data_IF_303834933345
#
_entry.id   IF_303834933345
#
_cell.length_a   1.000
_cell.length_b   1.000
_cell.length_c   1.000
_cell.angle_alpha   90.00
_cell.angle_beta   90.00
_cell.angle_gamma   90.00
#
_symmetry.space_group_name_H-M   'P 1'
#
loop_
_entity.id
_entity.type
_entity.pdbx_description
1 polymer ?
#
# COMPACT_ATOMS: atom_id res chain seq x y z
N UNK A 1 24.46 35.68 16.75
CA UNK A 1 24.36 34.24 16.22
C UNK A 1 25.67 33.73 16.56
N UNK A 2 25.82 33.43 17.39
CA UNK A 2 27.90 32.38 17.70
C UNK A 2 27.83 31.33 16.68
N UNK A 3 29.17 31.25 16.13
CA UNK A 3 29.28 29.88 15.71
C UNK A 3 28.79 28.57 15.90
N UNK A 4 28.74 28.45 17.44
CA UNK A 4 28.12 27.15 17.91
C UNK A 4 26.51 27.11 17.52
N UNK A 5 25.71 28.35 18.00
CA UNK A 5 24.39 28.65 17.72
C UNK A 5 24.19 28.10 16.32
N UNK A 6 24.86 28.31 15.40
CA UNK A 6 24.73 28.02 13.82
C UNK A 6 24.84 26.80 13.30
N UNK A 7 25.67 25.92 14.43
CA UNK A 7 26.22 24.56 14.32
C UNK A 7 24.85 23.99 14.60
N UNK A 8 24.81 24.02 15.70
CA UNK A 8 23.12 23.77 16.52
C UNK A 8 21.97 23.93 15.64
N UNK A 9 21.81 25.21 15.10
CA UNK A 9 20.87 25.18 13.91
C UNK A 9 20.96 24.60 12.76
N UNK A 10 21.95 23.96 12.82
CA UNK A 10 22.19 23.20 11.04
C UNK A 10 22.32 22.14 11.47
N UNK A 11 21.97 21.33 12.75
CA UNK A 11 22.12 20.25 13.36
C UNK A 11 20.58 19.54 12.76
N UNK A 12 19.66 20.37 12.99
CA UNK A 12 18.49 20.28 13.08
C UNK A 12 17.46 20.54 11.68
N UNK A 13 17.10 19.98 10.87
CA UNK A 13 16.51 19.98 9.84
C UNK A 13 14.91 21.15 9.88
N UNK A 14 14.98 22.08 9.44
CA UNK A 14 14.22 23.66 9.84
C UNK A 14 12.64 22.52 9.84
N UNK A 15 12.08 21.77 9.00
CA UNK A 15 10.86 21.14 8.85
C UNK A 15 10.45 20.55 10.06
N UNK A 16 11.61 20.14 10.79
CA UNK A 16 11.52 18.76 11.86
C UNK A 16 11.19 19.97 13.58
N UNK A 17 11.89 21.04 12.99
CA UNK A 17 12.24 22.11 14.04
C UNK A 17 10.61 22.54 14.32
N UNK A 18 10.25 23.74 12.80
CA UNK A 18 9.04 23.97 12.64
C UNK A 18 7.84 22.69 13.14
N UNK A 19 7.91 21.54 13.14
CA UNK A 19 7.04 20.70 13.56
C UNK A 19 6.90 20.03 14.44
N UNK A 20 8.00 20.42 15.58
CA UNK A 20 8.25 20.77 16.84
C UNK A 20 7.72 21.30 17.69
N UNK A 21 7.96 22.41 17.40
CA UNK A 21 7.59 24.07 17.83
C UNK A 21 6.00 23.93 17.77
N UNK A 22 5.62 23.89 16.61
CA UNK A 22 4.18 23.47 16.37
C UNK A 22 3.06 22.76 17.67
N UNK A 23 4.24 21.18 17.85
CA UNK A 23 3.41 19.96 18.58
C UNK A 23 3.32 20.38 19.98
N UNK A 24 4.45 21.16 20.43
CA UNK A 24 4.54 21.92 21.55
C UNK A 24 3.86 22.77 21.80
N UNK A 25 3.57 24.08 21.12
CA UNK A 25 2.55 25.12 21.66
C UNK A 25 1.26 24.52 21.12
N UNK A 26 1.04 23.49 20.89
CA UNK A 26 -0.14 23.20 20.74
C UNK A 26 -0.81 21.83 21.91
N UNK A 27 0.49 21.40 22.76
CA UNK A 27 0.00 21.16 24.05
C UNK A 27 -0.20 22.02 25.08
N UNK A 28 0.55 23.18 24.71
CA UNK A 28 0.37 24.07 26.22
C UNK A 28 -0.98 24.91 25.80
N UNK A 29 -1.04 25.76 24.16
CA UNK A 29 -2.24 26.15 24.43
C UNK A 29 -3.28 25.90 23.77
N UNK A 30 -3.66 24.76 23.09
CA UNK A 30 -4.63 24.20 22.68
C UNK A 30 -5.19 22.98 23.76
N UNK A 31 -3.98 22.36 24.13
CA UNK A 31 -4.57 21.17 25.33
C UNK A 31 -4.69 22.01 26.85
N UNK A 32 -4.15 23.44 26.89
CA UNK A 32 -3.67 23.99 28.06
C UNK A 32 -2.72 22.80 29.15
N UNK A 33 -1.58 22.10 28.90
CA UNK A 33 -0.60 21.26 29.35
C UNK A 33 0.90 22.37 29.40
N UNK A 34 1.20 21.72 30.82
CA UNK A 34 2.32 22.68 31.56
C UNK A 34 3.53 21.61 31.22
N UNK A 35 4.72 22.54 30.71
CA UNK A 35 6.09 22.04 30.59
C UNK A 35 7.02 22.21 31.78
N UNK A 36 7.40 21.08 32.19
CA UNK A 36 8.09 20.36 32.42
C UNK A 36 7.10 19.38 32.52
N UNK A 37 5.87 18.25 31.13
CA UNK A 37 4.71 17.17 31.65
C UNK A 37 5.43 16.31 32.85
N UNK A 38 4.01 15.40 33.23
CA UNK A 38 4.03 14.32 33.77
C UNK A 38 3.53 13.52 32.57
N UNK A 39 3.87 12.05 32.86
CA UNK A 39 3.37 11.02 32.10
C UNK A 39 1.75 11.13 32.30
N UNK A 40 0.99 11.03 33.39
CA UNK A 40 -0.44 11.04 33.16
C UNK A 40 -0.68 12.19 32.49
N UNK A 41 -0.15 13.42 32.39
CA UNK A 41 -0.46 14.72 31.58
C UNK A 41 -0.80 14.43 29.91
N UNK A 42 0.72 13.76 29.70
CA UNK A 42 1.06 13.13 28.11
C UNK A 42 -0.05 12.22 27.93
N UNK A 43 -0.18 11.34 28.82
CA UNK A 43 -1.30 10.22 27.95
C UNK A 43 -2.91 10.88 28.34
N UNK A 44 -3.47 11.76 29.22
CA UNK A 44 -4.51 12.59 29.04
C UNK A 44 -4.47 13.34 27.60
N UNK A 45 -3.40 13.95 27.08
CA UNK A 45 -3.09 14.89 26.32
C UNK A 45 -3.67 13.83 24.33
N UNK A 46 -2.95 12.75 24.82
CA UNK A 46 -3.23 11.23 23.89
C UNK A 46 -4.13 10.90 23.53
N UNK A 47 -4.96 10.71 24.86
CA UNK A 47 -6.47 10.37 25.17
C UNK A 47 -7.49 11.20 24.31
N UNK A 48 -7.13 12.48 24.70
CA UNK A 48 -8.13 13.97 24.39
C UNK A 48 -8.19 14.13 22.74
N UNK A 49 -7.47 13.88 22.20
CA UNK A 49 -7.12 13.99 20.42
C UNK A 49 -6.88 12.45 19.73
N UNK A 50 -7.30 11.83 20.32
CA UNK A 50 -7.48 10.50 19.94
C UNK A 50 -8.50 9.74 18.43
N UNK A 51 -9.48 10.63 19.13
CA UNK A 51 -10.61 10.58 17.57
C UNK A 51 -10.41 11.29 16.84
N UNK A 52 -9.78 12.49 17.35
CA UNK A 52 -9.40 13.77 16.12
C UNK A 52 -7.83 13.89 14.74
N UNK A 53 -7.48 13.11 15.55
CA UNK A 53 -5.89 13.16 15.23
C UNK A 53 -5.40 12.06 14.48
N UNK A 54 -4.73 11.51 13.63
CA UNK A 54 -4.01 10.33 13.12
C UNK A 54 -3.05 9.43 14.32
N UNK A 55 -2.80 8.54 13.57
CA UNK A 55 -1.77 7.59 15.46
C UNK A 55 -0.41 7.99 14.37
N UNK A 56 -0.34 8.61 13.43
CA UNK A 56 1.26 9.59 13.25
C UNK A 56 1.36 10.71 13.71
N UNK A 57 0.46 11.58 13.54
CA UNK A 57 0.02 12.39 13.92
C UNK A 57 0.63 12.75 15.33
N UNK A 58 -0.11 11.84 16.39
CA UNK A 58 0.10 11.44 17.99
C UNK A 58 1.38 11.11 18.11
N UNK A 59 2.09 10.08 17.22
CA UNK A 59 3.27 9.81 17.23
C UNK A 59 4.59 10.95 17.44
N UNK A 60 4.30 11.66 16.30
CA UNK A 60 5.06 12.88 15.99
C UNK A 60 5.20 14.11 17.29
N UNK A 61 3.49 13.97 17.71
CA UNK A 61 3.30 14.71 19.45
C UNK A 61 4.20 14.76 19.92
N UNK A 62 4.56 12.73 20.55
CA UNK A 62 5.54 12.35 21.43
C UNK A 62 6.72 12.62 21.19
N UNK A 63 7.18 12.91 19.98
CA UNK A 63 8.60 12.57 19.39
C UNK A 63 8.78 14.36 20.27
N UNK A 64 8.00 14.98 19.71
CA UNK A 64 8.28 16.96 19.94
C UNK A 64 8.25 17.20 21.11
N UNK A 65 7.31 16.34 22.17
CA UNK A 65 7.35 16.36 23.56
C UNK A 65 8.76 15.60 24.20
N UNK A 66 8.97 14.90 23.83
CA UNK A 66 10.44 14.00 24.11
C UNK A 66 11.55 14.91 23.79
N UNK A 67 11.37 15.70 22.77
CA UNK A 67 12.86 16.40 22.40
C UNK A 67 12.60 17.48 23.07
N UNK A 68 11.48 18.07 23.48
CA UNK A 68 11.53 19.45 24.19
C UNK A 68 11.68 18.74 25.38
N UNK A 69 11.69 17.98 26.43
CA UNK A 69 12.19 17.90 27.41
C UNK A 69 13.63 17.52 27.50
N UNK A 70 14.10 16.93 26.90
CA UNK A 70 15.49 15.89 26.55
C UNK A 70 16.37 17.65 26.70
N UNK A 71 16.18 18.50 25.48
CA UNK A 71 16.85 19.59 25.13
C UNK A 71 16.85 20.57 26.41
N UNK A 72 15.68 20.39 27.50
CA UNK A 72 16.31 20.80 28.88
C UNK A 72 16.53 20.77 29.64
N UNK A 73 17.06 19.35 29.57
CA UNK A 73 17.55 18.43 30.84
C UNK A 73 16.58 17.21 31.55
N UNK A 74 14.91 17.67 31.04
CA UNK A 74 14.22 16.93 32.55
C UNK A 74 14.23 15.40 31.78
N UNK A 75 13.50 14.30 32.24
CA UNK A 75 13.30 12.71 31.86
C UNK A 75 12.39 13.42 30.64
N UNK A 76 12.10 11.78 30.19
CA UNK A 76 11.15 11.58 29.55
C UNK A 76 10.18 11.07 29.56
N UNK A 77 8.80 12.38 29.80
CA UNK A 77 7.91 11.92 30.14
C UNK A 77 6.95 10.45 29.72
N UNK A 78 7.76 10.71 27.96
CA UNK A 78 6.51 9.65 26.80
C UNK A 78 7.03 8.42 26.86
N UNK A 79 8.36 8.01 27.60
CA UNK A 79 8.72 6.82 28.30
C UNK A 79 8.04 6.01 29.16
N UNK A 80 7.07 6.73 29.95
CA UNK A 80 6.72 6.13 30.98
C UNK A 80 5.25 5.02 30.36
N UNK A 81 5.08 4.20 31.27
CA UNK A 81 4.00 3.18 31.28
C UNK A 81 2.48 3.67 30.67
N UNK A 82 2.11 4.56 31.45
CA UNK A 82 0.97 5.05 31.08
C UNK A 82 0.99 5.06 29.53
N UNK A 83 1.81 6.06 28.95
CA UNK A 83 1.90 6.65 28.25
C UNK A 83 1.92 5.62 26.78
N UNK A 84 2.48 4.91 27.34
CA UNK A 84 2.63 3.39 25.95
C UNK A 84 1.51 2.31 26.03
N UNK A 85 0.80 2.35 27.35
CA UNK A 85 -0.54 1.80 27.80
C UNK A 85 -1.39 2.68 26.58
N UNK A 86 -1.65 4.09 26.61
CA UNK A 86 -2.36 4.75 26.16
C UNK A 86 -2.20 4.97 25.14
N UNK A 87 -1.29 4.79 24.40
CA UNK A 87 -1.02 4.94 22.98
C UNK A 87 -1.09 3.77 22.20
N UNK A 88 -0.80 2.34 22.89
CA UNK A 88 -1.37 0.89 22.42
C UNK A 88 -2.95 1.09 22.49
N UNK A 89 -3.69 1.17 23.07
CA UNK A 89 -5.13 1.31 23.52
C UNK A 89 -5.50 2.58 22.60
N UNK A 90 -5.05 3.36 22.06
CA UNK A 90 -5.47 4.76 21.13
C UNK A 90 -5.81 3.65 19.83
N UNK A 91 -4.40 2.88 19.37
CA UNK A 91 -4.26 2.30 18.56
C UNK A 91 -4.85 0.94 18.16
N UNK A 92 -5.15 0.43 19.06
CA UNK A 92 -6.59 -0.64 18.64
C UNK A 92 -7.60 -0.29 18.66
N UNK A 93 -8.24 1.09 19.67
CA UNK A 93 -9.58 1.54 19.09
C UNK A 93 -9.90 2.30 17.96
N UNK A 94 -8.63 2.93 17.61
CA UNK A 94 -8.60 3.97 16.34
C UNK A 94 -8.03 3.32 16.04
N UNK A 95 -8.01 2.19 15.02
CA UNK A 95 -7.27 1.87 13.85
C UNK A 95 -7.54 2.40 12.76
N UNK A 96 -6.83 3.46 12.07
CA UNK A 96 -6.54 4.30 10.64
C UNK A 96 -6.17 3.34 9.41
N UNK A 97 -7.17 2.70 8.58
CA UNK A 97 -6.35 2.77 7.80
C UNK A 97 -5.25 3.83 7.02
N UNK A 98 -4.06 3.29 6.75
CA UNK A 98 -3.26 4.52 6.30
C UNK A 98 -3.49 5.32 4.78
N UNK A 99 -4.22 6.76 4.67
CA UNK A 99 -4.56 7.11 3.17
C UNK A 99 -3.12 6.66 2.73
N UNK A 100 -2.88 6.25 1.60
CA UNK A 100 -1.87 5.80 0.40
C UNK A 100 -2.02 7.41 -0.82
N UNK A 101 -1.20 8.26 -1.10
CA UNK A 101 -1.20 8.90 -2.23
C UNK A 101 -1.96 7.63 -3.23
N UNK A 102 -2.59 8.76 -4.02
CA UNK A 102 -2.98 8.10 -5.86
C UNK A 102 -2.16 8.45 -6.63
N UNK A 103 -0.99 6.95 -6.97
CA UNK A 103 -0.18 6.69 -8.24
C UNK A 103 -0.62 7.02 -9.22
N UNK A 104 0.40 8.19 -10.02
CA UNK A 104 0.50 8.59 -11.28
C UNK A 104 0.25 7.24 -12.05
N UNK A 105 -1.03 7.34 -12.96
CA UNK A 105 -0.70 5.68 -14.18
C UNK A 105 0.52 6.90 -15.06
N UNK A 106 0.75 5.56 -15.65
CA UNK A 106 1.80 6.37 -17.12
C UNK A 106 1.04 7.08 -18.36
N UNK A 107 -0.22 6.36 -18.37
CA UNK A 107 -1.14 6.74 -19.12
C UNK A 107 -1.84 8.46 -19.20
N UNK A 108 -1.42 8.48 -17.87
CA UNK A 108 -1.89 10.23 -17.47
C UNK A 108 -0.70 10.76 -17.92
N UNK A 109 0.24 10.79 -17.40
CA UNK A 109 1.65 11.29 -17.53
C UNK A 109 1.68 11.13 -19.18
N UNK A 110 1.55 10.65 -20.15
CA UNK A 110 1.40 10.80 -21.49
C UNK A 110 0.24 11.74 -22.09
N UNK A 111 -0.89 11.82 -21.32
CA UNK A 111 -2.00 12.86 -21.88
C UNK A 111 -1.35 14.43 -21.24
N UNK A 112 -0.62 14.06 -19.98
CA UNK A 112 -0.22 15.32 -19.31
C UNK A 112 1.12 15.87 -20.14
N UNK A 113 2.05 15.36 -20.59
CA UNK A 113 3.43 15.50 -21.11
C UNK A 113 2.46 16.37 -23.12
N UNK A 114 1.53 15.08 -23.29
CA UNK A 114 0.98 16.02 -24.85
C UNK A 114 0.57 17.22 -24.37
N UNK A 115 -0.56 17.74 -23.54
CA UNK A 115 -0.94 19.10 -23.22
C UNK A 115 0.17 19.85 -22.99
N UNK A 116 1.16 19.37 -21.81
CA UNK A 116 1.85 20.62 -22.43
C UNK A 116 2.64 20.86 -23.55
N UNK A 117 3.17 20.18 -24.16
CA UNK A 117 3.77 20.13 -25.84
C UNK A 117 2.88 20.91 -26.82
N UNK A 118 1.76 20.86 -26.40
CA UNK A 118 0.61 21.83 -27.23
C UNK A 118 0.26 22.91 -26.74
N UNK A 119 0.32 23.28 -25.28
CA UNK A 119 0.41 24.43 -24.88
C UNK A 119 1.04 25.30 -25.06
N UNK A 120 2.53 25.03 -25.17
CA UNK A 120 3.33 25.27 -25.50
C UNK A 120 4.07 25.85 -26.79
N UNK A 121 3.76 24.95 -27.60
CA UNK A 121 3.62 25.22 -29.22
C UNK A 121 2.50 26.03 -29.91
N UNK A 122 1.33 26.20 -28.83
CA UNK A 122 -0.17 27.47 -28.94
C UNK A 122 0.28 28.11 -28.52
N UNK A 123 1.02 28.29 -27.47
CA UNK A 123 1.81 29.67 -26.77
C UNK A 123 2.76 30.51 -27.68
N UNK A 124 3.67 29.58 -28.14
CA UNK A 124 4.69 30.27 -29.10
C UNK A 124 3.99 30.94 -30.11
N UNK A 125 3.36 30.16 -30.77
CA UNK A 125 2.24 31.14 -32.14
C UNK A 125 1.41 32.38 -31.47
N UNK A 126 0.96 32.07 -30.40
CA UNK A 126 -0.08 33.26 -29.89
C UNK A 126 1.17 34.33 -29.47
N UNK A 127 2.59 34.35 -29.29
CA UNK A 127 3.63 35.32 -28.69
C UNK A 127 3.14 34.82 -26.97
N UNK A 128 2.36 34.20 -26.40
CA UNK A 128 2.34 34.41 -25.14
C UNK A 128 3.68 33.11 -24.43
N UNK A 129 4.65 34.30 -24.10
CA UNK A 129 5.51 34.09 -23.37
C UNK A 129 5.24 33.88 -21.66
N UNK A 130 4.06 33.97 -21.46
CA UNK A 130 3.84 33.31 -20.10
C UNK A 130 3.67 32.45 -20.22
N UNK A 131 2.64 31.61 -21.07
CA UNK A 131 2.08 30.61 -21.38
C UNK A 131 3.22 29.12 -21.61
N UNK A 132 3.83 30.26 -22.38
CA UNK A 132 5.54 28.82 -23.15
C UNK A 132 5.98 28.46 -21.95
N UNK A 133 6.56 29.13 -21.27
CA UNK A 133 7.71 28.93 -20.33
C UNK A 133 7.04 28.65 -19.50
N UNK A 134 5.70 28.66 -18.71
CA UNK A 134 4.55 27.88 -17.35
C UNK A 134 4.70 26.48 -18.21
N UNK A 135 4.53 25.65 -19.49
CA UNK A 135 3.96 24.76 -20.28
C UNK A 135 5.63 23.95 -20.11
N UNK A 136 6.27 24.65 -20.27
CA UNK A 136 7.57 23.96 -20.82
C UNK A 136 8.39 23.37 -19.24
N UNK A 137 8.46 24.66 -18.24
CA UNK A 137 8.40 24.19 -16.82
C UNK A 137 7.87 23.20 -16.17
N UNK A 138 6.36 23.00 -16.47
CA UNK A 138 5.67 21.70 -15.67
C UNK A 138 5.66 20.82 -16.29
N UNK A 139 5.77 20.46 -18.05
CA UNK A 139 6.67 19.58 -18.61
C UNK A 139 7.65 18.68 -17.89
N UNK A 140 8.93 19.32 -17.49
CA UNK A 140 10.24 19.19 -17.39
C UNK A 140 9.81 18.63 -15.70
N UNK A 141 9.17 19.52 -14.66
CA UNK A 141 9.13 19.20 -13.22
C UNK A 141 8.21 18.19 -13.17
N UNK A 142 7.53 18.03 -13.78
CA UNK A 142 6.76 16.54 -13.79
C UNK A 142 7.48 15.04 -14.37
N UNK A 143 8.07 15.11 -15.02
CA UNK A 143 8.36 14.39 -16.44
C UNK A 143 9.53 13.97 -15.54
N UNK A 144 10.66 14.89 -14.95
CA UNK A 144 12.09 14.55 -13.91
C UNK A 144 10.99 13.79 -12.75
N UNK A 145 10.20 14.44 -11.77
CA UNK A 145 9.51 14.22 -10.68
C UNK A 145 9.05 12.93 -10.56
N UNK A 146 8.60 12.34 -12.11
CA UNK A 146 7.82 11.07 -11.98
C UNK A 146 9.14 10.15 -12.66
N UNK A 147 10.14 10.34 -13.28
CA UNK A 147 10.77 9.01 -14.15
C UNK A 147 12.45 9.13 -12.63
N UNK A 148 12.21 10.34 -12.32
CA UNK A 148 13.69 10.21 -10.73
C UNK A 148 12.50 9.78 -9.52
N UNK A 149 11.31 9.67 -9.61
CA UNK A 149 10.53 9.36 -8.18
C UNK A 149 11.19 10.41 -7.03
N UNK A 150 11.55 11.59 -7.93
CA UNK A 150 11.74 12.70 -6.36
C UNK A 150 10.88 12.96 -5.71
N UNK A 151 11.14 12.87 -3.99
CA UNK A 151 10.00 13.81 -3.12
C UNK A 151 10.12 15.35 -3.60
N UNK A 152 8.77 16.53 -3.66
CA UNK A 152 9.01 17.65 -3.52
C UNK A 152 10.02 18.10 -3.14
N UNK A 153 10.58 18.14 -1.96
CA UNK A 153 11.73 18.85 -1.73
C UNK A 153 13.27 18.76 -2.26
N UNK A 154 13.37 17.49 -3.13
CA UNK A 154 14.35 17.16 -3.47
C UNK A 154 14.46 17.89 -4.69
N UNK A 155 12.96 18.00 -5.45
CA UNK A 155 12.41 18.78 -7.03
C UNK A 155 12.82 20.21 -6.71
N UNK A 156 12.37 20.93 -5.88
CA UNK A 156 12.41 22.39 -5.32
C UNK A 156 13.87 23.10 -4.99
N UNK A 157 14.59 21.58 -5.04
CA UNK A 157 16.34 22.30 -4.27
C UNK A 157 17.50 21.59 -5.38
N UNK A 158 17.12 21.30 -6.67
CA UNK A 158 17.57 20.99 -7.87
C UNK A 158 18.35 22.33 -8.26
N UNK A 159 19.94 22.41 -8.73
CA UNK A 159 20.42 23.72 -8.53
C UNK A 159 20.95 23.47 -10.15
N UNK A 160 21.45 24.31 -11.14
CA UNK A 160 22.09 24.46 -12.69
C UNK A 160 23.38 24.04 -12.24
N UNK A 161 23.93 25.02 -11.35
CA UNK A 161 25.08 24.63 -11.02
C UNK A 161 25.51 22.72 -10.48
N UNK A 162 24.93 21.99 -10.38
CA UNK A 162 24.57 20.98 -9.85
C UNK A 162 24.38 19.83 -10.98
N UNK A 163 24.13 20.49 -12.23
CA UNK A 163 23.70 19.57 -13.47
C UNK A 163 24.80 19.41 -14.42
N UNK A 164 24.35 18.23 -15.01
CA UNK A 164 25.57 17.91 -16.01
C UNK A 164 24.38 17.46 -17.23
N UNK A 165 23.87 18.41 -18.10
CA UNK A 165 23.11 17.62 -19.24
C UNK A 165 24.03 17.30 -20.39
N UNK A 166 23.75 16.38 -21.06
CA UNK A 166 24.28 15.41 -22.15
C UNK A 166 23.13 15.65 -23.14
N UNK A 167 22.77 16.30 -23.84
CA UNK A 167 21.56 16.62 -24.34
C UNK A 167 21.57 14.67 -25.28
N UNK A 168 20.36 14.43 -25.52
CA UNK A 168 20.01 12.57 -26.32
C UNK A 168 20.76 11.95 -25.27
N UNK A 169 21.63 11.92 -24.82
CA UNK A 169 21.87 11.19 -23.61
C UNK A 169 21.57 10.42 -22.49
N UNK A 170 21.85 11.95 -21.54
CA UNK A 170 21.20 11.91 -19.55
C UNK A 170 21.53 12.78 -19.00
N UNK A 171 20.94 12.93 -17.98
CA UNK A 171 21.23 14.46 -17.02
C UNK A 171 21.84 13.72 -15.76
N UNK A 172 22.42 14.54 -15.50
CA UNK A 172 23.08 14.00 -14.15
C UNK A 172 22.70 15.04 -13.09
N UNK A 173 22.42 14.35 -11.94
CA UNK A 173 21.85 15.99 -11.47
C UNK A 173 22.73 15.09 -9.46
N UNK A 174 23.33 16.69 -8.99
CA UNK A 174 23.76 16.26 -7.46
C UNK A 174 23.08 16.99 -6.51
N UNK A 175 22.48 16.16 -5.46
CA UNK A 175 22.00 16.89 -4.58
C UNK A 175 23.08 16.88 -3.12
N UNK A 176 23.14 18.04 -2.87
CA UNK A 176 24.43 18.18 -1.50
C UNK A 176 23.59 17.41 0.06
N UNK A 177 22.35 17.14 -0.21
CA UNK A 177 21.50 16.26 1.20
C UNK A 177 20.25 16.30 0.68
N UNK A 178 19.49 15.08 1.40
CA UNK A 178 18.10 14.23 1.15
C UNK A 178 17.64 13.93 2.09
N UNK A 179 16.43 13.77 2.48
CA UNK A 179 15.92 13.19 3.75
C UNK A 179 16.30 11.92 3.89
N UNK A 180 17.07 11.01 3.10
CA UNK A 180 17.57 9.74 3.66
C UNK A 180 19.02 10.18 4.02
N UNK A 181 19.54 10.70 3.98
CA UNK A 181 20.81 11.32 3.72
C UNK A 181 21.01 11.64 5.40
N UNK A 182 21.53 10.99 6.04
CA UNK A 182 22.19 11.63 7.63
C UNK A 182 23.36 11.80 8.05
N UNK A 183 24.17 11.65 6.94
CA UNK A 183 25.30 11.87 7.20
C UNK A 183 26.06 13.50 6.05
N UNK A 184 25.01 14.03 5.11
CA UNK A 184 25.13 15.08 4.93
C UNK A 184 26.38 14.83 3.74
N UNK A 185 26.13 13.64 2.81
CA UNK A 185 27.69 13.25 2.01
C UNK A 185 27.00 13.59 0.43
N UNK A 186 25.83 13.89 0.89
CA UNK A 186 24.85 14.12 -1.17
C UNK A 186 24.83 12.61 -1.65
N UNK A 187 23.68 12.85 -2.85
CA UNK A 187 23.94 12.09 -4.00
C UNK A 187 23.56 12.53 -4.80
N UNK A 188 24.75 11.49 -5.99
CA UNK A 188 24.13 11.77 -7.39
C UNK A 188 23.39 10.84 -8.11
N UNK A 189 22.63 11.40 -8.83
CA UNK A 189 21.49 10.79 -9.71
C UNK A 189 22.00 11.04 -11.26
N UNK A 190 21.62 9.92 -12.18
CA UNK A 190 21.59 9.81 -13.31
C UNK A 190 20.03 9.71 -14.05
N UNK A 191 19.85 10.25 -14.62
CA UNK A 191 18.72 10.39 -15.63
C UNK A 191 18.92 9.94 -16.63
N UNK A 192 18.42 8.66 -17.67
CA UNK A 192 18.42 8.67 -18.94
C UNK A 192 17.88 9.44 -19.88
N UNK A 193 18.10 9.89 -21.07
CA UNK A 193 16.97 10.05 -21.92
C UNK A 193 16.39 8.85 -22.66
N UNK A 194 15.15 9.39 -22.54
CA UNK A 194 14.51 8.44 -23.36
C UNK A 194 13.68 8.79 -24.20
N UNK A 195 13.34 7.66 -25.30
CA UNK A 195 12.52 8.00 -26.65
C UNK A 195 11.19 8.67 -26.76
N UNK A 196 10.46 8.78 -25.28
CA UNK A 196 9.43 9.01 -25.00
C UNK A 196 9.27 9.36 -23.49
N UNK A 197 8.27 10.58 -23.46
CA UNK A 197 8.60 10.77 -22.08
C UNK A 197 9.73 11.40 -21.67
N UNK A 198 10.33 12.20 -22.16
CA UNK A 198 11.89 12.38 -21.81
C UNK A 198 12.12 13.31 -20.96
N UNK A 199 12.92 13.34 -20.02
CA UNK A 199 13.10 13.65 -18.85
C UNK A 199 13.75 14.85 -19.04
N UNK A 200 15.27 14.57 -19.83
CA UNK A 200 16.03 15.28 -20.70
C UNK A 200 15.90 16.11 -21.14
N UNK A 201 15.16 15.93 -22.58
CA UNK A 201 14.45 16.98 -23.77
C UNK A 201 13.56 17.71 -23.13
N UNK A 202 13.07 17.38 -22.15
CA UNK A 202 11.89 18.42 -21.33
C UNK A 202 12.69 19.71 -20.53
N UNK A 203 13.86 19.05 -19.37
CA UNK A 203 14.54 19.82 -19.09
C UNK A 203 15.50 20.55 -19.83
N UNK A 204 16.01 19.83 -20.93
CA UNK A 204 16.90 21.05 -21.83
C UNK A 204 15.89 21.94 -23.04
N UNK A 205 14.86 21.93 -22.64
CA UNK A 205 13.78 22.77 -23.84
C UNK A 205 13.55 23.79 -22.51
N UNK A 206 13.21 23.43 -21.41
CA UNK A 206 13.15 24.56 -20.08
C UNK A 206 14.44 25.13 -20.33
N UNK A 207 15.41 24.94 -20.20
CA UNK A 207 16.98 25.47 -19.97
C UNK A 207 16.90 26.77 -20.96
N UNK A 208 16.64 25.87 -21.92
CA UNK A 208 16.70 26.82 -23.62
C UNK A 208 16.20 27.99 -23.73
N UNK A 209 14.69 28.00 -23.09
CA UNK A 209 14.01 28.55 -23.11
C UNK A 209 13.87 29.62 -22.44
N UNK A 210 14.71 29.40 -21.02
CA UNK A 210 14.52 30.22 -20.00
C UNK A 210 16.03 30.95 -19.90
N UNK A 211 16.75 30.18 -20.38
CA UNK A 211 18.28 31.27 -20.50
C UNK A 211 18.59 30.86 -19.37
N UNK A 212 18.54 29.86 -18.20
CA UNK A 212 19.02 30.05 -16.92
C UNK A 212 19.89 29.55 -16.96
N UNK A 213 21.31 29.96 -16.15
CA UNK A 213 22.63 29.42 -16.24
C UNK A 213 22.89 28.89 -15.18
N UNK A 214 22.55 29.53 -13.98
CA UNK A 214 22.97 29.10 -12.55
C UNK A 214 21.76 29.10 -11.79
N UNK A 215 21.64 28.72 -10.42
CA UNK A 215 20.21 29.00 -9.36
C UNK A 215 19.53 27.68 -9.42
N UNK A 216 18.38 27.89 -8.73
CA UNK A 216 17.16 26.56 -8.59
C UNK A 216 16.88 26.62 -10.45
N UNK A 217 16.57 24.97 -10.68
CA UNK A 217 15.86 24.83 -11.50
C UNK A 217 14.68 24.99 -12.21
N UNK A 218 14.09 25.00 -11.10
CA UNK A 218 12.69 25.23 -11.22
C UNK A 218 12.22 26.59 -10.16
N UNK A 219 11.59 27.79 -11.16
CA UNK A 219 11.03 28.77 -10.57
C UNK A 219 9.92 29.63 -10.99
N UNK A 220 9.51 29.98 -10.13
CA UNK A 220 8.04 31.08 -10.35
C UNK A 220 8.23 31.65 -11.56
N UNK A 221 7.19 31.56 -12.71
CA UNK A 221 7.36 32.59 -13.91
C UNK A 221 6.21 33.44 -13.74
N UNK A 222 6.34 34.53 -13.96
CA UNK A 222 6.11 35.67 -13.90
C UNK A 222 4.94 35.70 -14.76
N UNK A 223 3.84 36.96 -15.12
CA UNK A 223 3.13 36.63 -15.76
C UNK A 223 3.85 37.43 -17.26
N UNK A 224 4.54 38.16 -17.24
CA UNK A 224 5.73 38.66 -18.17
C UNK A 224 6.48 37.46 -18.75
N UNK A 225 6.38 36.15 -18.53
CA UNK A 225 6.90 35.18 -18.71
C UNK A 225 8.70 35.10 -18.19
N UNK A 226 9.02 35.63 -17.21
CA UNK A 226 10.51 35.88 -16.76
C UNK A 226 10.14 34.54 -15.63
N UNK A 227 11.04 33.83 -15.39
CA UNK A 227 11.46 33.26 -14.08
C UNK A 227 12.25 33.95 -13.08
N UNK A 228 11.41 33.97 -11.90
CA UNK A 228 12.01 34.45 -11.11
C UNK A 228 13.36 34.45 -10.27
N UNK A 229 14.37 34.97 -9.05
CA UNK A 229 15.18 33.97 -8.52
C UNK A 229 15.24 33.30 -7.66
N UNK A 230 13.62 33.17 -6.72
CA UNK A 230 13.70 31.81 -5.99
C UNK A 230 13.38 31.08 -6.52
N UNK A 231 13.64 29.39 -5.69
CA UNK A 231 13.45 28.53 -5.96
C UNK A 231 11.56 28.86 -6.05
N UNK A 232 10.69 27.77 -6.72
CA UNK A 232 9.22 27.02 -6.28
C UNK A 232 9.30 27.01 -5.21
N UNK A 233 8.18 27.60 -4.58
CA UNK A 233 7.80 27.09 -2.90
C UNK A 233 6.92 25.74 -3.09
N UNK A 234 7.78 24.95 -2.00
CA UNK A 234 7.56 23.49 -1.86
C UNK A 234 5.53 23.42 -1.86
N UNK A 235 5.13 24.29 -1.07
CA UNK A 235 3.98 24.49 -0.54
C UNK A 235 2.87 24.79 -2.11
N UNK A 236 3.36 24.96 -3.21
CA UNK A 236 3.19 25.09 -4.57
C UNK A 236 2.99 23.72 -4.89
N UNK A 237 3.49 23.23 -4.86
CA UNK A 237 3.64 21.58 -5.42
C UNK A 237 2.68 20.26 -5.30
N UNK A 238 1.78 20.65 -4.72
CA UNK A 238 0.19 19.93 -4.72
C UNK A 238 -0.73 20.60 -5.42
N UNK A 239 -0.54 22.07 -5.38
CA UNK A 239 -1.77 22.99 -6.13
C UNK A 239 -1.42 22.84 -7.37
N UNK A 240 0.21 23.37 -7.94
CA UNK A 240 0.41 23.08 -9.09
C UNK A 240 0.26 21.71 -9.56
N UNK A 241 0.72 20.68 -9.53
CA UNK A 241 0.25 19.02 -10.05
C UNK A 241 -1.55 19.32 -9.94
N UNK A 242 -2.14 19.50 -9.02
CA UNK A 242 -3.79 18.97 -9.63
C UNK A 242 -4.12 20.10 -10.72
N UNK A 243 -3.71 21.41 -10.63
CA UNK A 243 -4.31 21.76 -11.69
C UNK A 243 -3.57 21.78 -13.24
N UNK A 244 -2.13 21.13 -12.91
CA UNK A 244 -1.81 20.78 -14.27
C UNK A 244 -2.61 19.60 -15.08
N UNK A 245 -2.85 18.61 -14.13
CA UNK A 245 -3.48 17.35 -14.33
C UNK A 245 -4.73 17.65 -14.55
N UNK A 246 -5.67 18.24 -13.89
CA UNK A 246 -7.16 18.87 -13.93
C UNK A 246 -7.05 19.85 -15.88
N UNK A 247 -5.80 20.17 -16.16
CA UNK A 247 -6.54 21.11 -17.39
C UNK A 247 -5.67 20.11 -18.14
N UNK A 248 -5.18 18.94 -18.08
CA UNK A 248 -4.78 18.13 -19.24
C UNK A 248 -5.76 16.77 -19.49
N UNK A 249 -6.97 16.98 -18.61
CA UNK A 249 -8.44 16.43 -18.21
C UNK A 249 -7.61 15.14 -17.58
N UNK A 250 -7.36 14.83 -16.89
CA UNK A 250 -7.18 13.78 -15.41
C UNK A 250 -8.23 13.59 -14.43
N UNK A 251 -8.99 12.71 -14.87
CA UNK A 251 -9.77 12.72 -13.78
C UNK A 251 -9.18 12.98 -12.02
N UNK A 252 -10.07 13.31 -11.41
CA UNK A 252 -10.06 13.07 -9.23
C UNK A 252 -8.91 13.57 -9.77
N UNK A 253 -7.87 14.64 -10.16
CA UNK A 253 -7.17 15.81 -9.98
C UNK A 253 -6.64 16.05 -8.28
N UNK A 254 -7.89 16.40 -8.08
CA UNK A 254 -7.80 16.87 -6.60
C UNK A 254 -7.38 15.33 -5.32
N UNK A 255 -7.38 14.24 -5.94
CA UNK A 255 -6.91 12.82 -4.96
C UNK A 255 -5.00 12.93 -4.59
N UNK A 256 -4.30 13.78 -6.26
CA UNK A 256 -3.33 13.37 -5.80
C UNK A 256 -2.28 14.69 -5.00
N UNK A 257 -1.00 14.09 -4.59
CA UNK A 257 -0.57 14.65 -3.48
C UNK A 257 1.08 14.81 -4.02
N UNK A 258 2.10 14.86 -3.12
CA UNK A 258 3.26 15.66 -3.66
C UNK A 258 4.32 13.89 -3.94
N UNK A 259 3.30 12.61 -3.08
CA UNK A 259 3.92 11.60 -3.40
C UNK A 259 3.24 10.49 -4.41
N UNK A 260 2.41 11.19 -5.09
CA UNK A 260 1.95 10.62 -6.42
C UNK A 260 3.01 9.81 -7.65
N UNK A 261 3.85 11.13 -7.85
CA UNK A 261 4.64 10.96 -8.94
C UNK A 261 5.42 9.51 -8.67
N UNK A 262 6.24 9.78 -7.62
CA UNK A 262 7.00 8.71 -6.81
C UNK A 262 6.79 7.39 -6.78
N UNK A 263 4.85 7.08 -6.20
CA UNK A 263 4.12 6.19 -6.20
C UNK A 263 4.37 5.74 -7.49
N UNK A 264 3.45 6.36 -8.41
CA UNK A 264 3.49 6.31 -10.13
C UNK A 264 4.48 5.64 -10.56
N UNK A 265 5.81 6.03 -10.21
CA UNK A 265 7.10 5.33 -10.78
C UNK A 265 7.41 3.69 -9.99
N UNK A 266 7.24 3.89 -8.52
CA UNK A 266 7.57 2.99 -8.39
C UNK A 266 6.11 1.86 -8.73
N UNK A 267 5.00 2.30 -8.57
CA UNK A 267 3.91 1.22 -9.27
C UNK A 267 4.62 0.56 -10.83
N UNK A 268 5.06 1.67 -11.86
CA UNK A 268 5.28 1.58 -12.91
C UNK A 268 6.58 -0.11 -12.81
N UNK A 269 7.76 0.87 -12.45
CA UNK A 269 8.97 -0.23 -12.19
C UNK A 269 8.87 -1.30 -11.65
N UNK A 270 7.65 -1.56 -10.59
CA UNK A 270 7.20 -3.03 -10.19
C UNK A 270 7.09 -4.00 -11.00
N UNK A 271 5.54 -3.31 -11.90
CA UNK A 271 4.73 -3.84 -13.11
C UNK A 271 5.75 -4.35 -14.05
N UNK A 272 7.08 -3.49 -14.51
CA UNK A 272 7.66 -3.59 -15.60
C UNK A 272 8.92 -4.95 -15.16
N UNK A 273 9.00 -5.27 -13.92
CA UNK A 273 9.60 -6.68 -13.51
C UNK A 273 10.38 -6.19 -12.40
N UNK A 274 10.78 -5.03 -12.25
CA UNK A 274 11.79 -4.60 -11.26
C UNK A 274 12.14 -5.23 -10.06
N UNK A 275 13.15 -5.95 -9.69
CA UNK A 275 13.33 -6.34 -8.20
C UNK A 275 13.27 -5.44 -7.25
N UNK A 276 13.13 -5.74 -5.95
CA UNK A 276 13.12 -4.23 -4.89
C UNK A 276 14.69 -3.75 -4.66
N UNK A 277 15.75 -4.77 -5.38
CA UNK A 277 16.70 -4.12 -4.87
C UNK A 277 17.20 -2.78 -6.03
N UNK A 278 17.13 -3.11 -7.10
CA UNK A 278 17.30 -2.15 -8.36
C UNK A 278 16.28 -1.00 -7.97
N UNK A 279 15.28 -1.31 -7.52
CA UNK A 279 13.88 -0.51 -7.48
C UNK A 279 14.41 0.46 -6.36
N UNK A 280 15.37 -0.12 -5.17
CA UNK A 280 15.96 0.59 -3.37
C UNK A 280 16.91 1.62 -4.27
N UNK A 281 17.70 0.79 -4.69
CA UNK A 281 19.08 1.68 -5.79
C UNK A 281 18.75 2.85 -6.62
N UNK A 282 17.70 2.76 -7.15
CA UNK A 282 17.19 3.38 -8.18
C UNK A 282 16.80 4.70 -7.25
N UNK A 283 15.66 4.31 -6.78
CA UNK A 283 14.85 5.30 -6.15
C UNK A 283 15.67 6.09 -4.95
N UNK A 284 16.89 5.63 -4.16
CA UNK A 284 17.19 5.76 -3.43
C UNK A 284 16.56 5.58 -2.00
N UNK A 285 15.82 4.24 -1.65
CA UNK A 285 15.45 3.68 -0.67
C UNK A 285 16.72 3.51 0.36
N UNK A 286 16.79 3.24 1.61
CA UNK A 286 17.69 2.53 2.69
C UNK A 286 17.28 1.45 3.13
N UNK A 287 15.80 2.14 3.48
CA UNK A 287 15.18 0.54 4.18
C UNK A 287 14.02 -0.28 3.45
N UNK A 288 14.10 -1.40 3.65
CA UNK A 288 13.49 -2.44 2.88
C UNK A 288 11.73 -2.05 2.55
N UNK A 289 11.63 -1.71 4.55
CA UNK A 289 10.70 -1.40 4.85
C UNK A 289 9.71 -0.35 4.19
N UNK A 290 10.13 0.43 4.49
CA UNK A 290 9.82 2.04 3.85
C UNK A 290 9.45 1.71 1.78
N UNK A 291 10.10 0.82 1.51
CA UNK A 291 10.33 0.38 -0.01
C UNK A 291 9.16 -0.15 -0.12
N UNK A 292 8.53 -1.31 0.44
CA UNK A 292 7.74 -2.66 0.01
C UNK A 292 6.42 -1.52 0.63
N UNK A 293 5.97 -0.67 1.29
CA UNK A 293 5.00 0.14 0.60
C UNK A 293 4.39 0.71 -0.44
N UNK A 294 5.47 0.74 -1.13
CA UNK A 294 5.32 1.42 -2.74
C UNK A 294 5.37 0.14 -3.72
N UNK A 295 5.61 -1.09 -3.39
CA UNK A 295 5.10 -2.33 -3.92
C UNK A 295 3.69 -3.05 -3.58
N UNK A 296 2.77 -2.81 -4.85
CA UNK A 296 1.25 -3.29 -4.76
C UNK A 296 1.51 -4.74 -4.93
N UNK A 297 1.40 -5.57 -3.74
CA UNK A 297 1.66 -7.17 -3.58
C UNK A 297 0.04 -7.58 -4.51
N UNK A 298 -0.67 -6.83 -4.93
CA UNK A 298 -1.88 -7.41 -5.44
C UNK A 298 -1.71 -7.27 -6.88
N UNK A 299 -1.20 -6.62 -7.74
CA UNK A 299 -0.88 -6.60 -9.08
C UNK A 299 0.35 -7.98 -9.76
N UNK A 300 0.86 -7.73 -8.39
CA UNK A 300 2.33 -8.78 -8.55
C UNK A 300 1.58 -10.38 -8.40
N UNK A 301 0.93 -10.39 -7.40
CA UNK A 301 0.23 -11.21 -6.73
C UNK A 301 -0.76 -12.20 -7.95
N UNK A 302 -1.58 -11.35 -9.04
CA UNK A 302 -2.39 -12.25 -9.62
C UNK A 302 -1.82 -12.46 -11.11
N UNK A 303 -0.53 -12.01 -11.44
CA UNK A 303 -0.23 -12.32 -12.51
C UNK A 303 0.77 -13.50 -11.82
N UNK A 304 1.66 -13.66 -10.52
CA UNK A 304 2.31 -15.34 -10.02
C UNK A 304 1.16 -16.21 -9.77
N UNK A 305 -0.16 -15.89 -9.46
CA UNK A 305 -0.93 -16.83 -9.13
C UNK A 305 -1.45 -17.23 -10.65
N UNK A 306 -1.72 -16.57 -11.39
CA UNK A 306 -2.11 -17.20 -12.94
C UNK A 306 -0.91 -17.76 -13.82
N UNK A 307 0.47 -17.00 -13.59
CA UNK A 307 1.43 -18.09 -13.91
C UNK A 307 1.88 -19.61 -13.12
N UNK A 308 1.41 -19.71 -12.02
CA UNK A 308 1.80 -20.41 -11.18
C UNK A 308 0.42 -21.54 -11.70
N UNK A 309 -0.72 -21.30 -12.02
CA UNK A 309 -1.91 -22.13 -12.06
C UNK A 309 -1.61 -22.47 -13.72
N UNK A 310 -1.47 -21.93 -14.66
CA UNK A 310 -1.08 -22.02 -15.75
C UNK A 310 0.04 -23.31 -16.22
N UNK A 311 1.05 -23.20 -15.05
CA UNK A 311 2.21 -23.85 -15.04
C UNK A 311 1.75 -25.50 -14.24
N UNK A 312 0.80 -25.33 -12.61
CA UNK A 312 0.86 -26.25 -12.07
C UNK A 312 -0.50 -27.16 -12.81
N UNK A 313 -1.45 -26.31 -13.26
CA UNK A 313 -2.57 -27.32 -13.94
C UNK A 313 -2.27 -27.63 -15.16
N UNK A 314 -2.40 -28.94 -15.48
CA UNK A 314 -2.17 -29.59 -17.45
C UNK A 314 -3.37 -28.87 -18.28
N UNK A 315 -2.92 -28.34 -19.06
CA UNK A 315 -4.24 -28.17 -20.12
C UNK A 315 -5.21 -28.84 -20.00
N UNK A 316 -6.33 -28.58 -20.13
CA UNK A 316 -7.64 -29.61 -19.73
C UNK A 316 -7.48 -30.50 -21.34
N UNK A 317 -7.12 -31.43 -21.22
CA UNK A 317 -7.36 -32.59 -22.25
C UNK A 317 -8.59 -32.54 -22.65
N UNK A 318 -9.15 -32.42 -23.67
CA UNK A 318 -10.32 -32.59 -24.33
C UNK A 318 -11.05 -33.65 -23.93
N UNK A 319 -12.39 -34.19 -23.52
CA UNK A 319 -12.79 -35.04 -22.60
C UNK A 319 -12.40 -36.44 -22.94
N UNK A 320 -11.49 -37.41 -22.76
CA UNK A 320 -11.68 -38.75 -23.50
C UNK A 320 -12.96 -39.07 -23.60
N UNK A 321 -13.52 -40.13 -24.45
CA UNK A 321 -14.19 -40.64 -24.48
C UNK A 321 -14.43 -42.08 -23.51
N UNK A 322 -15.72 -41.72 -22.47
CA UNK A 322 -16.21 -42.35 -21.64
C UNK A 322 -16.01 -43.97 -21.73
N UNK A 323 -15.42 -44.26 -20.79
CA UNK A 323 -14.78 -46.47 -20.43
C UNK A 323 -15.17 -46.55 -18.76
N UNK A 324 -15.18 -48.27 -18.96
CA UNK A 324 -16.86 -48.11 -18.24
C UNK A 324 -17.21 -48.54 -17.20
N UNK A 325 -18.18 -48.30 -16.69
CA UNK A 325 -19.38 -48.54 -15.40
C UNK A 325 -18.21 -48.90 -14.24
N UNK A 326 -17.98 -47.45 -13.35
CA UNK A 326 -18.17 -47.51 -12.15
C UNK A 326 -18.40 -48.86 -11.36
N UNK A 327 -17.97 -48.80 -10.71
CA UNK A 327 -18.06 -50.22 -9.55
C UNK A 327 -18.80 -49.26 -8.01
N UNK A 328 -19.77 -49.49 -7.62
CA UNK A 328 -20.50 -48.43 -6.36
C UNK A 328 -20.52 -49.15 -5.01
N UNK A 329 -19.45 -49.08 -4.23
CA UNK A 329 -19.74 -49.91 -3.11
C UNK A 329 -20.75 -49.00 -2.33
N UNK A 330 -21.97 -49.94 -1.93
CA UNK A 330 -23.04 -48.95 -1.37
C UNK A 330 -23.26 -49.63 0.34
N UNK A 331 -23.00 -47.96 1.15
CA UNK A 331 -22.83 -48.16 2.53
C UNK A 331 -24.08 -47.84 3.60
N UNK A 332 -24.69 -48.12 4.50
CA UNK A 332 -25.36 -47.55 5.24
C UNK A 332 -24.82 -46.69 6.27
N UNK A 333 -25.80 -45.61 6.35
CA UNK A 333 -25.19 -44.41 7.22
C UNK A 333 -26.30 -44.10 8.03
N UNK A 334 -26.04 -44.89 9.31
CA UNK A 334 -27.06 -44.13 10.61
C UNK A 334 -26.50 -43.23 11.46
N UNK A 335 -27.53 -42.14 11.75
CA UNK A 335 -27.24 -41.21 12.31
C UNK A 335 -28.05 -40.13 13.65
N UNK A 336 -27.89 -40.52 14.65
CA UNK A 336 -28.24 -40.18 16.03
C UNK A 336 -28.17 -38.74 16.28
N UNK A 337 -28.48 -37.71 15.98
CA UNK A 337 -28.13 -36.46 16.93
C UNK A 337 -28.68 -35.78 18.11
N UNK A 338 -27.80 -35.51 19.18
CA UNK A 338 -28.60 -35.04 20.39
C UNK A 338 -27.83 -33.97 21.08
N UNK A 339 -28.75 -32.67 21.49
CA UNK A 339 -27.96 -31.38 21.79
C UNK A 339 -27.52 -31.79 22.63
N UNK A 340 -26.00 -30.30 23.02
CA UNK A 340 -25.62 -30.63 23.94
C UNK A 340 -26.30 -29.88 25.22
N UNK A 341 -27.07 -29.09 25.17
CA UNK A 341 -28.14 -28.37 26.56
C UNK A 341 -29.48 -28.23 26.22
N UNK A 342 -30.39 -29.07 26.79
CA UNK A 342 -32.13 -28.53 26.28
C UNK A 342 -32.23 -28.89 24.77
N UNK A 343 -33.64 -28.24 24.32
CA UNK A 343 -34.38 -28.55 23.14
C UNK A 343 -33.82 -27.38 22.69
N UNK A 344 -32.83 -27.43 21.50
CA UNK A 344 -32.22 -26.62 20.73
C UNK A 344 -32.60 -27.17 19.11
N UNK A 345 -32.77 -25.91 18.56
CA UNK A 345 -32.86 -25.81 17.06
C UNK A 345 -31.56 -25.97 15.99
N UNK A 346 -30.43 -26.66 16.77
CA UNK A 346 -29.33 -26.70 16.82
C UNK A 346 -29.32 -28.51 15.82
N UNK A 347 -29.97 -29.30 16.76
CA UNK A 347 -30.01 -30.79 15.88
C UNK A 347 -30.86 -30.29 14.28
N UNK A 348 -32.26 -29.73 14.14
CA UNK A 348 -32.43 -29.56 13.12
C UNK A 348 -31.86 -29.08 11.78
N UNK A 349 -31.06 -27.93 12.33
CA UNK A 349 -29.63 -27.84 11.67
C UNK A 349 -28.85 -28.67 11.16
N UNK A 350 -27.98 -29.18 12.12
CA UNK A 350 -26.99 -30.83 11.71
C UNK A 350 -27.47 -31.29 11.03
N UNK A 351 -28.86 -31.56 11.03
CA UNK A 351 -29.64 -32.84 10.44
C UNK A 351 -29.56 -32.52 9.03
N UNK A 352 -30.21 -31.13 8.46
CA UNK A 352 -30.21 -30.63 7.44
C UNK A 352 -29.43 -30.52 6.88
N UNK A 353 -28.03 -30.06 7.21
CA UNK A 353 -26.81 -29.82 6.64
C UNK A 353 -25.98 -31.32 6.28
N UNK A 354 -26.48 -31.74 7.18
CA UNK A 354 -25.87 -33.36 6.86
C UNK A 354 -26.27 -33.96 5.82
N UNK A 355 -27.78 -33.58 5.38
CA UNK A 355 -28.78 -34.53 4.34
C UNK A 355 -28.14 -33.71 2.97
N UNK A 356 -28.13 -32.15 2.78
CA UNK A 356 -28.35 -31.45 1.96
C UNK A 356 -26.63 -31.45 1.53
N UNK A 357 -25.63 -31.61 2.33
CA UNK A 357 -24.44 -31.35 2.33
C UNK A 357 -23.46 -32.62 2.40
N UNK A 358 -23.60 -33.05 2.58
CA UNK A 358 -22.18 -34.25 3.47
C UNK A 358 -23.27 -35.53 2.18
N UNK A 359 -24.15 -35.89 2.70
CA UNK A 359 -25.16 -37.46 2.14
C UNK A 359 -25.12 -36.87 0.64
N UNK A 360 -26.03 -35.80 0.24
CA UNK A 360 -26.16 -35.69 -1.04
C UNK A 360 -25.60 -35.77 -2.18
N UNK A 361 -24.19 -35.37 -1.61
CA UNK A 361 -22.76 -35.63 -2.57
C UNK A 361 -23.05 -36.89 -2.69
N UNK A 362 -23.10 -37.86 -2.26
CA UNK A 362 -22.58 -39.35 -2.18
C UNK A 362 -24.35 -39.94 -2.97
N UNK A 363 -25.41 -39.30 -3.27
CA UNK A 363 -26.44 -40.04 -3.86
C UNK A 363 -27.10 -40.56 -2.64
N UNK A 364 -26.51 -39.71 -1.26
CA UNK A 364 -28.09 -40.35 -0.28
C UNK A 364 -29.37 -40.16 0.01
N UNK A 365 -29.91 -41.66 0.02
CA UNK A 365 -31.23 -41.72 0.11
C UNK A 365 -31.66 -42.07 1.70
N UNK A 366 -32.93 -41.72 1.96
CA UNK A 366 -33.14 -41.94 2.92
C UNK A 366 -34.48 -42.93 3.65
N UNK A 367 -34.06 -43.80 4.30
CA UNK A 367 -34.53 -44.85 4.55
C UNK A 367 -35.00 -45.31 5.85
N UNK A 368 -35.79 -46.23 6.34
CA UNK A 368 -36.43 -46.58 8.11
C UNK A 368 -37.09 -45.52 8.28
N UNK A 369 -38.19 -46.17 9.12
CA UNK A 369 -39.57 -45.50 10.03
C UNK A 369 -38.95 -43.88 10.75
N UNK A 370 -37.72 -43.91 11.17
CA UNK A 370 -37.38 -42.88 12.26
C UNK A 370 -36.64 -41.89 11.60
N UNK A 371 -35.90 -41.91 10.03
CA UNK A 371 -35.91 -41.23 9.34
C UNK A 371 -34.23 -40.94 10.08
N UNK A 372 -33.45 -41.86 10.29
CA UNK A 372 -32.25 -41.71 10.83
C UNK A 372 -31.31 -42.38 9.94
N UNK A 373 -31.63 -43.29 8.72
CA UNK A 373 -30.79 -44.31 8.37
C UNK A 373 -30.62 -43.66 6.99
N UNK A 374 -29.63 -43.46 5.98
CA UNK A 374 -29.38 -43.33 4.68
C UNK A 374 -28.65 -44.16 4.04
N UNK A 375 -28.98 -44.87 2.39
CA UNK A 375 -28.07 -45.50 1.44
C UNK A 375 -27.24 -44.34 0.89
N UNK A 376 -25.96 -44.34 0.99
CA UNK A 376 -24.84 -43.76 0.14
C UNK A 376 -24.06 -44.40 -0.84
N UNK A 377 -23.55 -44.20 -1.81
CA UNK A 377 -22.68 -44.58 -2.83
C UNK A 377 -21.25 -44.18 -3.23
N UNK A 378 -20.32 -44.38 -3.19
CA UNK A 378 -19.24 -44.41 -2.88
C UNK A 378 -18.79 -45.06 -4.28
N UNK A 379 -17.72 -44.36 -5.23
CA UNK A 379 -17.18 -45.36 -6.35
C UNK A 379 -16.00 -46.13 -6.39
N UNK A 380 -15.75 -47.27 -6.51
CA UNK A 380 -15.18 -48.61 -5.91
C UNK A 380 -13.96 -47.92 -6.21
N UNK A 381 -12.77 -47.68 -5.89
CA UNK A 381 -11.42 -47.56 -6.14
C UNK A 381 -10.50 -49.11 -5.65
N UNK A 382 -9.52 -50.02 -6.31
CA UNK A 382 -9.57 -50.94 -6.34
C UNK A 382 -8.86 -51.75 -5.26
N UNK A 383 -8.93 -50.58 -3.81
CA UNK A 383 -8.23 -51.30 -3.18
C UNK A 383 -9.27 -50.67 -1.67
N UNK A 384 -9.14 -51.93 -0.44
CA UNK A 384 -9.64 -51.63 0.60
C UNK A 384 -9.27 -50.50 1.79
N UNK A 385 -7.75 -50.18 1.64
CA UNK A 385 -7.30 -48.81 2.42
C UNK A 385 -8.04 -47.71 2.02
N UNK A 386 -8.30 -47.13 0.74
CA UNK A 386 -8.90 -46.30 0.11
C UNK A 386 -10.33 -45.88 0.39
N UNK A 387 -11.05 -47.08 0.76
CA UNK A 387 -12.45 -46.97 1.22
C UNK A 387 -12.41 -46.53 2.56
N UNK A 388 -11.57 -47.30 3.35
CA UNK A 388 -11.45 -46.64 4.47
C UNK A 388 -11.09 -45.53 5.19
N UNK A 389 -10.35 -44.53 4.32
CA UNK A 389 -10.03 -43.72 4.59
C UNK A 389 -11.13 -42.50 4.20
N UNK A 390 -12.04 -42.95 3.13
CA UNK A 390 -12.86 -41.78 2.58
C UNK A 390 -14.25 -42.19 3.29
N UNK A 391 -14.49 -43.50 4.18
CA UNK A 391 -15.48 -43.04 5.55
C UNK A 391 -15.12 -42.78 6.54
N UNK A 392 -13.60 -42.53 6.83
CA UNK A 392 -13.31 -41.95 8.22
C UNK A 392 -13.37 -40.32 7.77
N UNK A 393 -12.95 -39.81 6.77
CA UNK A 393 -13.16 -38.77 6.30
C UNK A 393 -14.82 -37.98 6.19
N UNK A 394 -15.60 -39.05 5.52
CA UNK A 394 -16.83 -38.48 6.34
C UNK A 394 -17.56 -38.82 7.40
N UNK A 395 -16.68 -39.69 8.19
CA UNK A 395 -17.32 -39.39 9.84
C UNK A 395 -16.68 -38.57 10.35
N UNK A 396 -15.94 -37.28 9.80
CA UNK A 396 -15.02 -36.32 10.15
C UNK A 396 -16.20 -35.23 10.63
N UNK A 397 -16.57 -35.18 8.81
CA UNK A 397 -17.05 -34.18 8.18
C UNK A 397 -18.20 -34.12 8.85
N UNK A 398 -19.49 -35.15 9.13
CA UNK A 398 -20.42 -35.60 9.99
C UNK A 398 -20.03 -34.52 11.17
N UNK A 399 -19.31 -35.30 11.78
CA UNK A 399 -18.77 -35.32 13.44
C UNK A 399 -18.94 -33.29 13.34
N UNK A 400 -17.87 -32.78 12.62
CA UNK A 400 -17.89 -31.49 12.12
C UNK A 400 -18.83 -30.65 12.50
N UNK A 401 -19.91 -31.29 11.34
CA UNK A 401 -20.88 -30.50 11.36
C UNK A 401 -21.81 -30.35 12.58
N UNK A 402 -22.12 -32.12 13.55
CA UNK A 402 -23.06 -31.76 14.74
C UNK A 402 -22.25 -30.56 15.82
N UNK A 403 -20.52 -30.81 15.84
CA UNK A 403 -20.17 -29.73 16.59
C UNK A 403 -20.77 -28.78 16.26
N UNK A 404 -20.30 -28.16 15.08
CA UNK A 404 -20.65 -26.29 14.83
C UNK A 404 -22.26 -25.84 15.13
N UNK A 405 -22.74 -27.24 15.49
CA UNK A 405 -24.36 -26.93 15.72
C UNK A 405 -24.52 -27.52 17.02
N UNK A 406 -23.78 -27.41 18.00
CA UNK A 406 -23.81 -27.92 19.30
C UNK A 406 -25.23 -29.40 19.80
N UNK A 407 -24.54 -30.19 18.81
CA UNK A 407 -25.10 -31.48 18.90
C UNK A 407 -23.43 -32.68 18.68
N UNK A 408 -24.10 -33.58 19.95
CA UNK A 408 -23.33 -34.92 19.68
C UNK A 408 -24.23 -35.60 18.65
N UNK A 409 -23.04 -36.05 17.84
CA UNK A 409 -23.46 -37.21 17.31
C UNK A 409 -23.16 -39.19 16.97
N UNK A 410 -24.12 -39.65 17.16
CA UNK A 410 -23.84 -40.59 16.96
C UNK A 410 -24.18 -41.56 15.58
N UNK A 411 -23.09 -41.43 14.87
CA UNK A 411 -22.73 -41.82 13.52
C UNK A 411 -22.21 -43.51 13.48
N UNK A 412 -22.94 -44.30 12.92
CA UNK A 412 -22.29 -45.45 11.98
C UNK A 412 -22.52 -45.67 10.91
N UNK A 413 -21.56 -46.57 9.81
CA UNK A 413 -21.33 -46.52 8.12
C UNK A 413 -20.78 -48.09 8.89
N UNK A 414 -21.99 -48.70 7.96
CA UNK A 414 -21.74 -50.44 7.15
C UNK A 414 -21.61 -50.41 5.85
N UNK A 415 -20.62 -51.27 5.61
CA UNK A 415 -20.92 -51.94 4.07
C UNK A 415 -21.82 -53.18 3.80
N UNK A 416 -22.76 -52.58 2.85
CA UNK A 416 -23.57 -53.67 2.60
C UNK A 416 -22.83 -54.52 1.94
N UNK A 417 -21.99 -54.72 1.32
CA UNK A 417 -21.30 -56.04 0.84
C UNK A 417 -20.58 -56.67 1.42
N UNK A 418 -19.96 -56.19 2.16
CA UNK A 418 -18.56 -56.89 3.31
C UNK A 418 -19.05 -56.71 4.39
N UNK A 419 -20.26 -56.28 5.06
CA UNK A 419 -20.53 -55.86 6.66
C UNK A 419 -19.64 -55.53 7.36
N UNK A 420 -18.61 -55.02 7.09
CA UNK A 420 -17.70 -54.15 7.31
C UNK A 420 -18.18 -52.59 8.35
N UNK A 421 -17.68 -52.54 9.44
CA UNK A 421 -17.97 -51.05 10.25
C UNK A 421 -17.46 -50.39 10.59
N UNK A 422 -17.86 -49.03 10.36
CA UNK A 422 -16.92 -47.62 11.36
C UNK A 422 -17.95 -47.01 11.85
N UNK A 423 -17.49 -46.92 13.27
CA UNK A 423 -18.27 -45.77 14.32
C UNK A 423 -17.47 -44.82 15.19
#
# INVERSE_FOLDING_TARGET
MTTLERYLAAATRKNTQQSYAQATRHFEEDFGGFLPATGDAVARYLAAYAGSLSNNTLRQRLSALASWHRRQGFPDPTREEVVRQAFKGIRALHATVEKQATPLQVADLERVDAFCRAAAAQARMEGDRAGEMQALRDRALLLLGFWRAFRSDDLVRLQIEHLVLRPGESLTLWLPTSKGDRENQGQTWVVPALTRLCPVEAVEAWLTASRLDAGPLFRRVNRWGAPGQRPMNRKSIIPWLRRLLAQAGVDEARSYTSHSLRRGFAGWATHQGWDLKALMQYVGWRDIQSAARYVDPLASDRDRLEAGLARSLPAVAAPAPSSPADEVVRLEVSIALRPFVGKTRGVAAARRHIEEVCLARLGGQKFGRKGDRYHVQLPAQADESTLTERVSDLLDELHQVATNNDCYLEARIRDVATGQVWD
#
